data_IF_508277094686
#
_entry.id   IF_508277094686
#
_cell.length_a   1.000
_cell.length_b   1.000
_cell.length_c   1.000
_cell.angle_alpha   90.00
_cell.angle_beta   90.00
_cell.angle_gamma   90.00
#
_symmetry.space_group_name_H-M   'P 1'
#
loop_
_entity.id
_entity.type
_entity.pdbx_description
1 polymer ?
#
# COMPACT_ATOMS: atom_id res chain seq x y z
N UNK A 1 15.23 -12.95 -17.19
CA UNK A 1 16.30 -12.88 -15.87
C UNK A 1 14.84 -13.36 -14.74
N UNK A 2 15.65 -14.15 -14.36
CA UNK A 2 14.66 -14.69 -12.61
C UNK A 2 14.55 -13.47 -11.64
N UNK A 3 13.46 -13.30 -11.24
CA UNK A 3 12.99 -11.97 -10.80
C UNK A 3 13.43 -12.49 -9.40
N UNK A 4 14.21 -11.96 -8.12
CA UNK A 4 14.69 -11.89 -6.97
C UNK A 4 13.63 -12.29 -6.15
N UNK A 5 13.34 -13.20 -4.77
CA UNK A 5 12.02 -13.39 -4.21
C UNK A 5 11.93 -12.40 -3.47
N UNK A 6 12.73 -11.33 -3.77
CA UNK A 6 12.22 -9.52 -2.96
C UNK A 6 11.17 -8.95 -3.84
N UNK A 7 11.88 -9.23 -5.15
CA UNK A 7 10.50 -8.74 -5.90
C UNK A 7 9.11 -9.28 -6.34
N UNK A 8 9.46 -10.93 -6.18
CA UNK A 8 8.14 -11.74 -6.40
C UNK A 8 7.46 -11.00 -5.07
N UNK A 9 7.81 -11.10 -3.69
CA UNK A 9 7.21 -11.13 -2.45
C UNK A 9 6.98 -9.33 -2.67
N UNK A 10 7.38 -8.44 -3.56
CA UNK A 10 6.86 -7.17 -3.53
C UNK A 10 6.07 -7.09 -4.04
N UNK A 11 5.55 -7.64 -5.86
CA UNK A 11 4.74 -7.89 -6.02
C UNK A 11 3.70 -8.18 -5.68
N UNK A 12 3.52 -9.45 -4.77
CA UNK A 12 2.41 -9.88 -4.51
C UNK A 12 2.06 -9.64 -3.15
N UNK A 13 2.63 -8.55 -2.63
CA UNK A 13 2.30 -7.59 -1.74
C UNK A 13 1.37 -6.56 -2.26
N UNK A 14 2.00 -5.46 -3.11
CA UNK A 14 1.17 -4.30 -4.48
C UNK A 14 -0.12 -5.18 -4.37
N UNK A 15 -0.26 -6.22 -5.62
CA UNK A 15 -1.21 -7.07 -5.91
C UNK A 15 -2.36 -7.38 -4.31
N UNK A 16 -1.60 -8.11 -3.22
CA UNK A 16 -2.66 -7.80 -2.05
C UNK A 16 -3.40 -6.55 -1.92
N UNK A 17 -2.53 -5.61 -1.80
CA UNK A 17 -2.92 -3.97 -1.52
C UNK A 17 -3.76 -3.62 -2.05
N UNK A 18 -3.81 -3.72 -3.90
CA UNK A 18 -5.66 -3.70 -5.00
C UNK A 18 -6.21 -4.17 -4.03
N UNK A 19 -6.69 -5.41 -3.86
CA UNK A 19 -7.81 -5.95 -3.03
C UNK A 19 -8.34 -4.96 -1.63
N UNK A 20 -7.23 -4.42 -0.72
CA UNK A 20 -7.62 -3.43 0.39
C UNK A 20 -8.10 -2.24 -0.23
N UNK A 21 -7.49 -1.70 -1.11
CA UNK A 21 -8.34 -0.32 -1.76
C UNK A 21 -9.63 -0.76 -2.07
N UNK A 22 -9.58 -1.97 -3.27
CA UNK A 22 -11.24 -2.71 -3.52
C UNK A 22 -11.78 -2.50 -2.26
N UNK A 23 -11.90 -3.04 -1.12
CA UNK A 23 -12.43 -3.30 -0.12
C UNK A 23 -12.88 -1.83 0.52
N UNK A 24 -11.90 -0.40 0.39
CA UNK A 24 -12.39 0.38 0.76
C UNK A 24 -12.16 1.55 0.33
N UNK A 25 -12.74 1.04 -1.31
CA UNK A 25 -13.12 1.93 -2.39
C UNK A 25 -14.11 3.36 -2.47
N UNK A 26 -14.77 2.96 -1.44
CA UNK A 26 -15.69 4.53 -1.39
C UNK A 26 -14.67 5.33 -0.42
N UNK A 27 -14.03 4.81 0.27
CA UNK A 27 -13.06 6.00 1.22
C UNK A 27 -12.31 6.70 0.36
N UNK A 28 -11.78 6.14 -1.01
CA UNK A 28 -10.98 7.14 -1.78
C UNK A 28 -12.04 7.64 -3.00
N UNK A 29 -13.16 7.46 -3.41
CA UNK A 29 -14.16 7.85 -4.46
C UNK A 29 -14.43 9.40 -3.45
N UNK A 30 -14.58 9.37 -2.41
CA UNK A 30 -14.97 10.54 -1.48
C UNK A 30 -14.02 11.55 -1.55
N UNK A 31 -12.91 11.17 -1.59
CA UNK A 31 -11.61 12.06 -1.49
C UNK A 31 -11.21 12.93 -2.84
N UNK A 32 -10.69 13.77 -2.59
CA UNK A 32 -9.51 14.90 -3.52
C UNK A 32 -8.26 13.82 -3.66
N UNK A 33 -7.61 13.55 -5.08
CA UNK A 33 -6.47 13.05 -5.36
C UNK A 33 -5.39 13.90 -4.54
N UNK A 34 -4.35 13.21 -3.78
CA UNK A 34 -3.06 13.68 -3.06
C UNK A 34 -2.02 13.89 -4.22
N UNK A 35 -2.20 12.95 -5.56
CA UNK A 35 -1.24 13.61 -6.83
C UNK A 35 -2.20 14.03 -7.85
N UNK A 36 -2.02 15.26 -8.08
CA UNK A 36 -2.31 15.31 -9.65
C UNK A 36 -2.23 14.44 -10.46
N UNK A 37 -1.68 13.37 -10.93
CA UNK A 37 -1.61 12.36 -11.61
C UNK A 37 -2.54 11.61 -11.63
N UNK A 38 -3.43 11.06 -10.22
CA UNK A 38 -4.94 10.48 -10.19
C UNK A 38 -5.95 10.49 -10.62
N UNK A 39 -6.08 11.77 -11.16
CA UNK A 39 -7.09 12.00 -11.87
C UNK A 39 -8.31 12.57 -10.97
N UNK A 40 -8.72 11.63 -10.57
CA UNK A 40 -10.39 11.99 -9.87
C UNK A 40 -10.35 11.67 -8.34
N UNK A 41 -9.63 10.88 -7.92
CA UNK A 41 -9.47 10.04 -6.36
C UNK A 41 -8.17 9.78 -5.93
N UNK A 42 -7.92 9.48 -4.85
CA UNK A 42 -6.74 9.52 -3.74
C UNK A 42 -7.34 7.88 -4.09
N UNK A 43 -5.92 7.21 -3.42
CA UNK A 43 -5.59 5.78 -4.07
C UNK A 43 -4.40 5.72 -2.60
N UNK A 44 -4.65 4.28 -2.59
CA UNK A 44 -4.09 3.64 -1.49
C UNK A 44 -2.51 3.56 -1.49
N UNK A 45 -1.74 3.32 -2.85
CA UNK A 45 -0.39 3.54 -3.32
C UNK A 45 0.44 4.91 -2.92
N UNK A 46 -0.85 6.03 -2.52
CA UNK A 46 -0.02 7.06 -2.32
C UNK A 46 0.09 7.26 -0.90
N UNK A 47 -0.33 6.22 -0.09
CA UNK A 47 -0.52 6.22 1.71
C UNK A 47 1.14 5.35 2.12
N UNK A 48 1.37 4.79 1.38
CA UNK A 48 2.12 3.55 1.88
C UNK A 48 3.74 3.66 1.12
N UNK A 49 4.59 2.74 2.30
CA UNK A 49 6.11 3.02 1.53
C UNK A 49 6.62 1.81 2.07
N UNK A 50 7.32 0.49 1.41
CA UNK A 50 7.69 -0.64 1.08
C UNK A 50 9.42 -0.06 0.92
N UNK A 51 10.25 -0.68 2.12
CA UNK A 51 12.16 -0.13 1.71
C UNK A 51 12.55 -0.97 2.29
N UNK A 52 13.50 -0.94 1.66
CA UNK A 52 14.38 -2.32 2.64
C UNK A 52 15.44 -1.21 4.19
N UNK A 53 15.73 -2.09 5.00
CA UNK A 53 16.88 -1.39 6.28
C UNK A 53 17.62 -2.37 6.57
N UNK A 54 18.96 -2.52 6.04
CA UNK A 54 20.27 -3.54 5.85
C UNK A 54 19.46 -4.81 6.05
N UNK A 55 19.02 -5.89 6.46
CA UNK A 55 18.69 -7.34 5.84
C UNK A 55 17.32 -7.58 5.92
N UNK A 56 16.22 -6.42 6.20
CA UNK A 56 14.88 -6.49 6.30
C UNK A 56 14.05 -5.90 5.93
N UNK A 57 12.97 -6.38 5.20
CA UNK A 57 12.32 -5.49 4.41
C UNK A 57 11.20 -5.08 5.61
N UNK A 58 10.57 -3.28 5.46
CA UNK A 58 9.93 -2.37 5.84
C UNK A 58 8.98 -2.16 5.36
N UNK A 59 7.67 -1.70 6.21
CA UNK A 59 6.02 -0.95 5.82
C UNK A 59 5.46 -0.24 6.44
N UNK A 60 5.34 0.90 5.88
CA UNK A 60 5.10 2.09 7.18
C UNK A 60 3.88 3.00 6.00
N UNK A 61 3.07 3.99 6.71
CA UNK A 61 2.30 4.79 6.06
C UNK A 61 3.47 5.91 5.74
N UNK A 62 2.64 6.89 5.14
CA UNK A 62 3.75 8.04 4.91
C UNK A 62 3.77 8.71 5.53
N UNK A 63 4.29 10.15 6.25
CA UNK A 63 3.95 10.92 7.51
C UNK A 63 2.79 11.35 7.11
N UNK A 64 2.44 12.24 6.17
CA UNK A 64 0.94 13.30 5.77
C UNK A 64 0.03 11.71 5.94
N UNK A 65 0.21 10.38 6.10
CA UNK A 65 -1.13 9.76 5.58
C UNK A 65 -2.23 10.06 6.95
N UNK A 66 -3.25 10.19 6.19
CA UNK A 66 -4.40 10.02 7.43
C UNK A 66 -5.27 9.16 6.77
N UNK A 67 -5.01 7.74 6.45
CA UNK A 67 -5.93 6.60 6.19
C UNK A 67 -6.78 6.17 8.08
N UNK A 68 -7.96 5.96 7.59
CA UNK A 68 -8.23 5.10 8.74
C UNK A 68 -7.46 3.71 9.63
N UNK A 69 -7.45 3.80 10.71
CA UNK A 69 -6.91 2.67 10.96
C UNK A 69 -7.54 1.29 11.02
N UNK A 70 -8.50 1.23 10.26
CA UNK A 70 -9.07 -0.13 9.86
C UNK A 70 -8.35 -0.47 8.60
N UNK A 71 -8.12 0.94 7.74
CA UNK A 71 -7.51 0.61 6.28
C UNK A 71 -6.01 0.27 6.66
N UNK A 72 -5.49 1.04 7.39
CA UNK A 72 -4.07 0.97 7.95
C UNK A 72 -3.99 -0.64 8.93
N UNK A 73 -4.86 -0.73 9.27
CA UNK A 73 -4.61 -2.56 10.13
C UNK A 73 -4.98 -3.21 8.56
N UNK A 74 -5.94 -3.77 7.69
CA UNK A 74 -5.71 -4.62 6.74
C UNK A 74 -4.41 -4.40 6.00
N UNK A 75 -3.94 -3.52 5.71
CA UNK A 75 -2.49 -2.88 5.42
C UNK A 75 -1.42 -4.11 5.97
N UNK A 76 -1.15 -3.92 7.38
CA UNK A 76 -0.54 -4.50 7.92
C UNK A 76 -0.72 -5.64 8.28
N UNK A 77 -1.61 -6.29 8.00
CA UNK A 77 -2.54 -7.66 7.96
C UNK A 77 -1.91 -8.38 6.65
N UNK A 78 -1.69 -7.60 5.54
CA UNK A 78 -1.02 -8.41 4.29
C UNK A 78 0.32 -8.18 4.50
N UNK A 79 1.06 -7.17 4.94
CA UNK A 79 2.06 -7.40 5.33
C UNK A 79 2.96 -8.30 5.69
N UNK A 80 2.57 -9.05 6.81
CA UNK A 80 2.56 -10.00 7.76
C UNK A 80 2.36 -11.20 6.95
N UNK A 81 1.00 -11.57 6.45
CA UNK A 81 1.02 -12.37 5.21
C UNK A 81 2.36 -13.31 4.36
N UNK A 82 2.90 -11.49 3.48
CA UNK A 82 4.00 -11.36 2.49
C UNK A 82 5.33 -11.71 3.30
N UNK A 83 5.57 -10.94 4.09
CA UNK A 83 7.11 -10.57 4.46
C UNK A 83 7.74 -11.51 6.00
#
# INVERSE_FOLDING_TARGET
MLQSPYEQKSEEFKEKLLEVEKKHIKYFEERDPVFESDGERDHLHNHWVLWTQSDRVKFGFAHNSDLPDEIKKDCIDVFDQVF
#
